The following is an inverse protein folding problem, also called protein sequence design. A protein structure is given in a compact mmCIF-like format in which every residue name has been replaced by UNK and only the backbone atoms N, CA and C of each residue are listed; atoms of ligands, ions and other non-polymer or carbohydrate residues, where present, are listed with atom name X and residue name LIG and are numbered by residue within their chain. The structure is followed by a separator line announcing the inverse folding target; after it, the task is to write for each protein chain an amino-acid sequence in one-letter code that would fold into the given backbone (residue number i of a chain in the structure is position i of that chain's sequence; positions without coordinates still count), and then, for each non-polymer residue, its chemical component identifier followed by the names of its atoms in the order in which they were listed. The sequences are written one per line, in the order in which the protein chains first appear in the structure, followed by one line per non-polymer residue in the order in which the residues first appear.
data_IF_638085155506
#
_entry.id   IF_638085155506
#
_cell.length_a   1.000
_cell.length_b   1.000
_cell.length_c   1.000
_cell.angle_alpha   90.00
_cell.angle_beta   90.00
_cell.angle_gamma   90.00
#
_symmetry.space_group_name_H-M   'P 1'
#
loop_
_entity.id
_entity.type
_entity.pdbx_description
1 polymer ?
#
# COMPACT_ATOMS: atom_id res chain seq x y z
N UNK A 1 -6.43 9.85 -6.66
CA UNK A 1 -5.28 8.87 -6.20
C UNK A 1 -3.90 9.89 -5.67
N UNK A 2 -3.63 9.51 -4.40
CA UNK A 2 -2.59 10.55 -3.88
C UNK A 2 -1.07 10.16 -4.76
N UNK A 3 -0.35 11.15 -5.39
CA UNK A 3 0.90 10.69 -5.95
C UNK A 3 1.75 9.95 -5.05
N UNK A 4 1.78 10.70 -3.78
CA UNK A 4 3.06 10.04 -3.15
C UNK A 4 2.14 9.35 -1.77
N UNK A 5 3.19 8.22 -1.24
CA UNK A 5 2.73 7.25 -0.35
C UNK A 5 3.73 6.74 0.28
N UNK A 6 3.57 5.56 0.73
CA UNK A 6 4.52 4.93 1.84
C UNK A 6 5.04 3.27 1.56
N UNK A 7 6.00 3.26 1.26
CA UNK A 7 6.63 1.91 0.68
C UNK A 7 7.38 0.83 1.92
N UNK A 8 6.90 0.11 2.40
CA UNK A 8 7.19 -0.56 3.61
C UNK A 8 7.89 -2.08 2.89
N UNK A 9 9.57 -2.16 3.89
CA UNK A 9 10.13 -3.06 3.12
C UNK A 9 10.20 -4.41 4.25
N UNK A 10 10.14 -6.04 4.21
CA UNK A 10 10.78 -6.90 5.30
C UNK A 10 11.91 -6.02 5.78
N UNK A 11 12.63 -6.48 7.02
CA UNK A 11 14.04 -6.41 7.52
C UNK A 11 14.62 -7.70 6.84
N UNK A 12 13.86 -8.80 7.24
CA UNK A 12 14.74 -10.15 7.01
C UNK A 12 14.47 -10.34 5.03
N UNK A 13 15.93 -10.87 4.73
CA UNK A 13 15.45 -10.98 3.19
C UNK A 13 14.42 -12.53 2.67
N UNK A 14 13.31 -12.26 2.02
CA UNK A 14 12.37 -13.21 1.65
C UNK A 14 13.26 -14.11 1.68
N UNK A 15 12.61 -15.47 1.56
CA UNK A 15 13.38 -17.03 1.36
C UNK A 15 11.56 -17.36 1.19
N UNK A 16 11.24 -17.65 0.46
CA UNK A 16 10.16 -19.14 -0.42
C UNK A 16 10.49 -20.33 0.28
N UNK A 17 11.50 -20.69 1.26
CA UNK A 17 12.17 -22.00 1.58
C UNK A 17 10.85 -23.03 1.31
N UNK A 18 10.93 -24.00 0.32
CA UNK A 18 9.59 -24.56 0.07
C UNK A 18 9.42 -25.48 1.66
N UNK A 19 8.06 -25.91 1.86
CA UNK A 19 7.79 -26.65 2.93
C UNK A 19 8.27 -27.46 4.13
N UNK A 20 9.70 -27.99 2.98
CA UNK A 20 10.66 -29.11 3.19
C UNK A 20 11.67 -28.32 4.04
N UNK A 21 12.05 -27.34 3.38
CA UNK A 21 13.26 -26.45 4.17
C UNK A 21 13.34 -26.14 5.68
N UNK A 22 12.42 -26.37 6.77
CA UNK A 22 12.33 -26.16 7.86
C UNK A 22 11.91 -24.51 8.09
N UNK A 23 11.63 -23.75 6.95
CA UNK A 23 11.69 -22.53 7.05
C UNK A 23 10.09 -22.32 7.73
N UNK A 24 9.54 -22.28 8.68
CA UNK A 24 8.29 -21.88 8.88
C UNK A 24 7.84 -20.81 8.52
N UNK A 25 6.44 -20.58 8.69
CA UNK A 25 5.80 -19.46 8.17
C UNK A 25 6.12 -18.56 9.77
N UNK A 26 6.47 -18.53 10.70
CA UNK A 26 7.03 -18.32 12.09
C UNK A 26 7.66 -17.26 11.93
N UNK A 27 9.00 -16.89 11.16
CA UNK A 27 9.43 -15.94 11.05
C UNK A 27 8.57 -15.02 10.24
N UNK A 28 6.96 -14.31 10.65
CA UNK A 28 6.80 -13.15 10.72
C UNK A 28 7.23 -11.73 9.96
N UNK A 29 8.53 -11.22 10.51
CA UNK A 29 8.99 -10.58 9.91
C UNK A 29 10.02 -10.36 8.52
N UNK A 30 9.77 -11.54 7.91
CA UNK A 30 9.92 -12.19 6.65
C UNK A 30 9.22 -11.75 5.95
N UNK A 31 7.81 -11.99 6.54
CA UNK A 31 6.51 -12.45 5.18
C UNK A 31 5.81 -10.79 5.56
N UNK A 32 5.70 -9.92 6.34
CA UNK A 32 4.64 -8.95 7.18
C UNK A 32 5.79 -7.52 6.87
N UNK A 33 5.72 -6.92 5.71
CA UNK A 33 6.00 -5.17 5.91
C UNK A 33 5.12 -4.48 7.03
N UNK A 34 4.14 -4.94 7.50
CA UNK A 34 3.92 -4.00 9.23
C UNK A 34 4.89 -3.32 9.84
N UNK A 35 4.37 -2.04 10.38
CA UNK A 35 5.51 -1.72 11.14
C UNK A 35 5.57 -2.07 12.83
N UNK A 36 4.39 -1.90 13.16
CA UNK A 36 3.91 -3.04 14.05
C UNK A 36 4.91 -4.23 14.26
N UNK A 37 4.54 -5.07 13.68
CA UNK A 37 6.04 -6.67 13.56
C UNK A 37 7.59 -6.45 12.99
N UNK A 38 7.40 -5.12 11.93
CA UNK A 38 8.96 -4.79 12.04
C UNK A 38 9.62 -4.54 12.94
N UNK A 39 9.21 -3.53 13.78
CA UNK A 39 9.59 -2.50 14.66
C UNK A 39 10.25 -3.63 16.21
N UNK A 40 9.88 -4.75 15.90
CA UNK A 40 10.39 -5.84 16.96
C UNK A 40 11.63 -6.67 15.97
N UNK A 41 11.53 -6.58 15.05
CA UNK A 41 13.01 -7.19 14.94
C UNK A 41 14.23 -6.85 15.05
N UNK A 42 15.26 -7.48 15.15
CA UNK A 42 16.70 -7.25 14.90
C UNK A 42 17.21 -6.24 14.03
N UNK A 43 16.67 -6.50 12.91
CA UNK A 43 17.10 -5.57 11.72
C UNK A 43 16.54 -4.25 11.39
N UNK A 44 15.63 -4.24 12.30
CA UNK A 44 14.96 -2.50 12.11
C UNK A 44 16.12 -1.34 12.24
N UNK A 45 16.19 -1.17 10.59
CA UNK A 45 16.96 0.25 11.08
C UNK A 45 15.42 1.33 10.94
N UNK A 46 15.53 2.25 11.91
CA UNK A 46 15.09 3.45 12.30
C UNK A 46 15.28 4.59 11.18
N UNK A 47 14.39 4.74 10.65
CA UNK A 47 14.91 5.95 9.56
C UNK A 47 14.64 6.95 10.00
N UNK A 48 16.09 7.70 10.60
CA UNK A 48 16.23 9.15 11.45
C UNK A 48 16.54 10.06 10.40
N UNK A 49 16.67 10.26 9.42
CA UNK A 49 17.10 11.41 8.83
C UNK A 49 16.16 11.23 7.47
N UNK A 50 15.80 12.50 6.89
CA UNK A 50 15.08 12.66 5.69
C UNK A 50 15.82 12.24 4.61
N UNK A 51 17.37 12.58 4.80
CA UNK A 51 18.21 12.34 3.33
C UNK A 51 18.41 10.43 3.21
N UNK A 52 17.86 9.53 4.01
CA UNK A 52 17.60 7.96 4.16
C UNK A 52 16.22 7.88 3.26
N UNK A 53 15.70 8.45 2.13
CA UNK A 53 14.91 8.15 1.26
C UNK A 53 15.33 7.46 0.51
N UNK A 54 14.95 5.55 -0.21
CA UNK A 54 15.55 5.16 -0.94
C UNK A 54 16.27 3.98 -0.25
N UNK A 55 16.66 3.86 1.49
CA UNK A 55 17.30 3.48 2.34
C UNK A 55 16.49 2.81 3.22
N UNK A 56 16.80 1.86 3.35
CA UNK A 56 16.30 1.04 4.69
C UNK A 56 15.08 0.24 4.41
N UNK A 57 13.72 0.45 5.65
CA UNK A 57 12.83 -0.57 5.46
C UNK A 57 11.98 0.39 5.29
N UNK A 58 11.78 1.72 5.21
CA UNK A 58 10.64 3.09 4.47
C UNK A 58 10.95 3.72 3.30
N UNK A 59 10.82 3.49 2.05
CA UNK A 59 10.67 4.42 1.37
C UNK A 59 9.39 5.53 1.04
N UNK A 60 9.73 6.57 0.53
CA UNK A 60 8.67 7.39 -0.20
C UNK A 60 8.00 6.81 -1.23
N UNK A 61 6.93 6.82 -2.24
CA UNK A 61 6.04 6.25 -3.04
C UNK A 61 7.82 6.91 -4.69
N UNK A 62 7.91 7.93 -4.29
CA UNK A 62 8.62 8.29 -5.38
C UNK A 62 9.80 7.49 -5.50
N UNK A 63 10.35 7.61 -4.38
CA UNK A 63 11.78 6.71 -4.29
C UNK A 63 11.49 5.17 -4.97
N UNK A 64 10.22 4.41 -4.48
CA UNK A 64 9.96 3.38 -5.29
C UNK A 64 10.01 3.35 -6.56
N UNK A 65 9.09 4.63 -7.20
CA UNK A 65 8.58 4.60 -8.40
C UNK A 65 9.57 5.06 -9.27
N UNK A 66 10.92 5.91 -9.03
CA UNK A 66 12.47 5.64 -9.36
C UNK A 66 13.09 4.34 -9.34
N UNK A 67 12.99 3.91 -8.39
CA UNK A 67 13.73 2.05 -8.50
C UNK A 67 13.08 1.42 -9.79
N UNK A 68 11.81 1.46 -9.38
CA UNK A 68 11.06 0.73 -10.66
C UNK A 68 11.42 0.86 -12.05
N UNK A 69 11.42 2.11 -12.61
CA UNK A 69 11.69 2.53 -13.64
C UNK A 69 13.37 1.87 -13.89
N UNK A 70 13.95 2.23 -13.17
CA UNK A 70 15.32 1.89 -13.38
C UNK A 70 15.86 0.53 -13.09
N UNK A 71 15.12 -0.38 -12.78
CA UNK A 71 15.25 -1.83 -12.80
C UNK A 71 14.50 -2.22 -14.02
N UNK A 72 13.00 -1.99 -14.37
CA UNK A 72 12.11 -2.42 -15.05
C UNK A 72 11.80 -1.80 -16.69
N UNK A 73 12.33 -0.52 -16.57
CA UNK A 73 12.09 0.48 -17.49
C UNK A 73 11.01 1.18 -17.65
N UNK A 74 10.73 2.45 -18.03
CA UNK A 74 9.54 3.24 -18.27
C UNK A 74 8.54 3.17 -18.49
N UNK A 75 8.00 2.10 -19.45
CA UNK A 75 7.04 1.57 -19.83
C UNK A 75 6.14 0.27 -19.14
N UNK A 76 7.41 -0.50 -18.20
CA UNK A 76 6.90 -1.82 -17.20
C UNK A 76 6.55 -1.12 -16.33
N UNK A 77 7.02 0.28 -15.90
CA UNK A 77 6.88 0.85 -14.44
C UNK A 77 5.54 1.51 -14.41
N UNK A 78 5.14 2.30 -15.67
CA UNK A 78 3.95 3.01 -16.01
C UNK A 78 2.93 1.96 -16.29
N UNK A 79 2.94 0.73 -16.67
CA UNK A 79 1.73 -0.53 -17.21
C UNK A 79 1.50 -0.99 -15.10
N UNK A 80 2.48 -0.89 -14.08
CA UNK A 80 1.86 -1.32 -13.11
C UNK A 80 1.49 -0.15 -12.24
N UNK A 81 1.86 1.49 -12.46
CA UNK A 81 0.81 1.87 -11.38
C UNK A 81 -0.73 2.14 -12.23
N UNK A 82 -1.15 2.17 -13.90
CA UNK A 82 -1.84 1.95 -14.67
C UNK A 82 -3.19 0.67 -13.81
N UNK A 83 -2.05 -0.49 -13.64
CA UNK A 83 -2.79 -1.23 -13.02
C UNK A 83 -3.25 -1.73 -11.64
N UNK A 84 -2.21 -0.19 -10.53
CA UNK A 84 -2.96 0.27 -9.59
C UNK A 84 -4.19 1.06 -9.65
N UNK A 85 -4.26 1.90 -10.23
CA UNK A 85 -5.27 2.82 -10.84
C UNK A 85 -6.62 2.14 -10.64
N UNK A 86 -6.70 0.90 -11.68
CA UNK A 86 -7.63 0.28 -12.19
C UNK A 86 -8.18 -0.48 -11.22
N UNK A 87 -7.19 -1.22 -10.67
CA UNK A 87 -7.33 -2.11 -9.49
C UNK A 87 -8.15 -1.37 -8.04
N UNK A 88 -7.66 0.07 -7.84
CA UNK A 88 -9.04 0.96 -6.83
C UNK A 88 -10.00 1.41 -7.54
N UNK A 89 -9.83 2.06 -8.81
CA UNK A 89 -11.16 2.58 -9.31
C UNK A 89 -12.73 1.06 -9.25
N UNK A 90 -12.29 -0.22 -9.65
CA UNK A 90 -12.73 -1.90 -9.41
C UNK A 90 -13.39 -1.87 -7.75
N UNK A 91 -12.23 -1.86 -7.09
CA UNK A 91 -12.47 -2.09 -5.98
C UNK A 91 -13.80 -0.68 -5.41
N UNK A 92 -13.49 0.67 -5.30
CA UNK A 92 -14.94 1.09 -5.50
C UNK A 92 -16.01 0.95 -5.52
N UNK A 93 -15.95 0.66 -7.31
CA UNK A 93 -17.26 0.38 -7.76
C UNK A 93 -17.68 -0.72 -6.95
N UNK A 94 -17.03 -1.49 -6.69
CA UNK A 94 -18.08 -2.92 -6.41
C UNK A 94 -18.36 -2.58 -5.26
N UNK A 95 -17.88 -1.90 -4.15
CA UNK A 95 -18.27 -0.94 -3.11
C UNK A 95 -19.18 -0.28 -3.36
N UNK A 96 -19.85 0.36 -3.89
CA UNK A 96 -20.76 1.95 -4.22
C UNK A 96 -21.90 1.57 -3.56
N UNK A 97 -22.54 0.25 -4.10
CA UNK A 97 -23.98 -0.37 -3.96
C UNK A 97 -24.34 0.13 -2.36
N UNK A 98 -23.25 -0.94 -1.11
CA UNK A 98 -23.40 -0.95 0.15
C UNK A 98 -23.11 0.52 0.48
N UNK A 99 -21.82 1.20 0.42
CA UNK A 99 -22.27 2.74 0.46
C UNK A 99 -23.22 3.55 0.11
N UNK A 100 -23.71 3.24 -0.78
CA UNK A 100 -25.02 4.18 -1.14
C UNK A 100 -26.18 3.71 -0.14
N UNK A 101 -26.57 2.58 -0.14
CA UNK A 101 -27.78 2.01 0.80
C UNK A 101 -26.95 2.53 1.90
N UNK A 102 -25.92 2.73 2.63
CA UNK A 102 -26.18 3.08 3.94
C UNK A 102 -25.99 4.65 4.14
N UNK A 103 -25.47 5.27 3.15
CA UNK A 103 -25.75 6.74 2.96
C UNK A 103 -27.33 7.03 2.89
N UNK A 104 -28.01 6.45 2.01
CA UNK A 104 -29.47 6.63 1.91
C UNK A 104 -30.31 6.90 3.67
N UNK A 105 -29.71 5.70 4.18
CA UNK A 105 -30.37 5.49 5.87
C UNK A 105 -29.64 6.85 6.67
N UNK A 106 -28.29 6.72 6.08
CA UNK A 106 -27.95 7.56 7.93
C UNK A 106 -28.30 9.52 7.19
N UNK A 107 -28.40 9.77 5.99
CA UNK A 107 -28.67 11.06 5.52
C UNK A 107 -29.81 11.39 4.41
N UNK A 108 -31.12 11.05 4.25
CA UNK A 108 -32.10 11.31 4.16
C UNK A 108 -32.61 12.47 3.40
N UNK A 109 -31.55 13.54 3.92
CA UNK A 109 -31.73 14.82 3.74
C UNK A 109 -30.90 15.22 2.03
N UNK A 110 -29.70 14.49 2.34
CA UNK A 110 -28.83 15.07 0.99
C UNK A 110 -29.74 14.01 -0.06
N UNK A 111 -30.44 13.01 -0.10
CA UNK A 111 -30.92 12.45 -1.70
C UNK A 111 -32.16 13.51 -1.53
N UNK A 112 -32.63 14.73 -1.23
CA UNK A 112 -33.19 16.00 -1.48
C UNK A 112 -32.48 16.69 -2.33
N UNK A 113 -31.58 17.01 -3.08
CA UNK A 113 -31.09 17.77 -4.14
C UNK A 113 -30.35 18.89 -3.97
N UNK A 114 -29.33 18.61 -2.56
CA UNK A 114 -28.03 19.58 -2.61
C UNK A 114 -26.71 18.00 -3.14
N UNK A 115 -26.35 19.06 -4.03
CA UNK A 115 -25.54 18.65 -5.45
C UNK A 115 -24.01 18.24 -4.60
N UNK A 116 -23.79 18.34 -3.54
CA UNK A 116 -22.73 18.35 -3.21
C UNK A 116 -21.80 16.98 -1.88
N UNK A 117 -21.35 15.85 -1.76
CA UNK A 117 -21.31 14.83 -1.57
C UNK A 117 -20.89 15.38 0.16
N UNK A 118 -21.71 14.91 0.98
CA UNK A 118 -21.28 15.13 2.80
C UNK A 118 -20.64 14.41 3.27
N UNK A 119 -19.79 13.57 2.64
CA UNK A 119 -18.78 12.60 2.87
C UNK A 119 -17.96 12.63 1.80
N UNK A 120 -16.60 12.43 2.54
CA UNK A 120 -15.12 11.97 2.17
C UNK A 120 -14.40 10.86 2.78
N UNK A 121 -13.18 10.64 1.80
CA UNK A 121 -12.43 9.75 3.11
C UNK A 121 -10.99 9.30 1.63
#
# INVERSE_FOLDING_TARGET
LYDEGLTRFATQKYDSGGTESGIGLDRQAMHLTNVSIQKTSNGYQKNSAEEADGIGSKWSLTALKRQLVAELGEERAAQIWRDIDDLVIKTLIAAEPAFYEAMEVAMPAAVMGESASQCFQ
#
